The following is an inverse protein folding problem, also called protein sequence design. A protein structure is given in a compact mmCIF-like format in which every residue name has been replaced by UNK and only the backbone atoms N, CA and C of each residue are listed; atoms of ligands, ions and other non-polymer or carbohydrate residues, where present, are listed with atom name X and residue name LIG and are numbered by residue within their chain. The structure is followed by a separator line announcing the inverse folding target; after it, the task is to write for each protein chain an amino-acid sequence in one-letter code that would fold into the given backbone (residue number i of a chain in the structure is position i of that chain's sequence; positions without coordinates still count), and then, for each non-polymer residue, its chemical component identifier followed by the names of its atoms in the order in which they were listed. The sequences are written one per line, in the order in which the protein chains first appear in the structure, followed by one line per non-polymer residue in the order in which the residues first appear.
data_IF_068468056873
#
_entry.id   IF_068468056873
#
_cell.length_a   1.000
_cell.length_b   1.000
_cell.length_c   1.000
_cell.angle_alpha   90.00
_cell.angle_beta   90.00
_cell.angle_gamma   90.00
#
_symmetry.space_group_name_H-M   'P 1'
#
loop_
_entity.id
_entity.type
_entity.pdbx_description
1 polymer ?
#
# COMPACT_ATOMS: atom_id res chain seq x y z
N UNK A 1 -7.64 15.94 -18.77
CA UNK A 1 -7.62 14.84 -17.70
C UNK A 1 -7.58 13.40 -18.68
N UNK A 2 -6.54 12.76 -18.20
CA UNK A 2 -6.32 11.61 -19.11
C UNK A 2 -6.72 10.61 -18.48
N UNK A 3 -8.20 10.14 -18.94
CA UNK A 3 -8.42 8.63 -18.28
C UNK A 3 -7.41 7.65 -17.91
N UNK A 4 -6.57 7.40 -19.03
CA UNK A 4 -5.47 6.54 -18.93
C UNK A 4 -4.89 6.27 -17.91
N UNK A 5 -4.36 7.41 -17.24
CA UNK A 5 -3.54 7.39 -15.85
C UNK A 5 -4.44 6.45 -14.47
N UNK A 6 -5.99 7.35 -14.47
CA UNK A 6 -6.83 6.35 -13.61
C UNK A 6 -6.62 5.14 -13.62
N UNK A 7 -7.25 4.69 -15.17
CA UNK A 7 -7.25 3.35 -15.76
C UNK A 7 -6.02 2.85 -15.59
N UNK A 8 -4.89 2.95 -15.23
CA UNK A 8 -3.31 2.60 -14.92
C UNK A 8 -3.40 2.53 -13.20
N UNK A 9 -3.66 3.23 -12.25
CA UNK A 9 -4.16 3.78 -11.11
C UNK A 9 -4.74 2.37 -10.61
N UNK A 10 -5.92 2.37 -11.13
CA UNK A 10 -7.05 1.28 -10.54
C UNK A 10 -6.61 -0.24 -10.86
N UNK A 11 -6.05 -0.38 -12.35
CA UNK A 11 -5.65 -1.65 -12.24
C UNK A 11 -4.36 -1.98 -10.97
N UNK A 12 -3.48 -1.03 -11.17
CA UNK A 12 -2.04 -1.36 -9.84
C UNK A 12 -3.30 -1.55 -8.52
N UNK A 13 -4.17 -0.78 -8.17
CA UNK A 13 -5.00 -0.79 -7.16
C UNK A 13 -5.83 -2.65 -7.40
N UNK A 14 -6.68 -2.81 -8.21
CA UNK A 14 -6.98 -4.24 -8.30
C UNK A 14 -5.69 -5.08 -7.95
N UNK A 15 -4.65 -4.74 -9.03
CA UNK A 15 -3.42 -6.03 -8.64
C UNK A 15 -2.76 -6.22 -7.35
N UNK A 16 -3.13 -5.35 -6.40
CA UNK A 16 -2.49 -5.06 -5.32
C UNK A 16 -3.21 -5.24 -4.23
N UNK A 17 -4.60 -5.15 -4.32
CA UNK A 17 -5.59 -5.78 -3.29
C UNK A 17 -5.82 -7.50 -3.53
N UNK A 18 -5.85 -7.89 -5.35
CA UNK A 18 -6.05 -9.02 -5.36
C UNK A 18 -4.72 -10.09 -5.04
N UNK A 19 -3.84 -9.21 -5.22
CA UNK A 19 -2.14 -10.29 -4.64
C UNK A 19 -2.22 -10.34 -3.26
N UNK A 20 -2.49 -9.04 -2.76
CA UNK A 20 -2.35 -9.03 -1.10
C UNK A 20 -3.13 -10.22 -0.44
N UNK A 21 -4.56 -10.37 -1.07
CA UNK A 21 -5.44 -11.82 -1.06
C UNK A 21 -5.19 -12.86 -1.12
N UNK A 22 -4.36 -12.95 -1.95
CA UNK A 22 -3.72 -13.74 -1.98
C UNK A 22 -2.31 -14.65 -1.83
N UNK A 23 -1.86 -13.69 -1.71
CA UNK A 23 -0.35 -14.06 -0.55
C UNK A 23 -1.03 -14.26 1.08
N UNK A 24 -2.08 -13.46 1.58
CA UNK A 24 -2.69 -13.46 2.91
C UNK A 24 -3.48 -14.70 3.03
N UNK A 25 -3.93 -14.83 2.11
CA UNK A 25 -4.51 -16.28 1.61
C UNK A 25 -3.51 -17.44 1.80
N UNK A 26 -2.98 -17.33 1.58
CA UNK A 26 -1.86 -18.82 1.27
C UNK A 26 -0.55 -18.44 2.19
N UNK A 27 -0.67 -17.75 3.26
CA UNK A 27 0.24 -17.43 4.72
C UNK A 27 -0.73 -18.38 5.72
N UNK A 28 -1.98 -17.60 5.86
CA UNK A 28 -2.96 -18.18 6.28
C UNK A 28 -2.91 -20.07 6.04
N UNK A 29 -3.46 -20.12 4.64
CA UNK A 29 -3.16 -21.68 4.83
C UNK A 29 -2.13 -22.27 5.34
N UNK A 30 -0.38 -21.69 5.27
CA UNK A 30 0.99 -22.60 5.56
C UNK A 30 0.61 -22.68 7.29
N UNK A 31 0.16 -21.32 8.04
CA UNK A 31 0.07 -21.37 9.54
C UNK A 31 -0.64 -22.51 9.57
N UNK A 32 -2.02 -22.96 9.39
CA UNK A 32 -3.05 -24.34 9.34
C UNK A 32 -1.87 -25.63 8.81
N UNK A 33 -0.79 -25.37 8.22
CA UNK A 33 -0.11 -26.61 8.56
C UNK A 33 1.05 -26.67 9.09
N UNK A 34 0.98 -25.88 10.60
CA UNK A 34 2.38 -25.45 11.37
C UNK A 34 3.33 -24.68 10.97
N UNK A 35 3.35 -24.10 9.89
CA UNK A 35 4.20 -22.65 9.50
C UNK A 35 4.26 -21.40 10.43
N UNK A 36 5.29 -21.31 11.03
CA UNK A 36 5.53 -20.08 11.65
C UNK A 36 5.27 -19.05 11.00
N UNK A 37 5.05 -17.63 10.58
CA UNK A 37 5.28 -16.69 10.01
C UNK A 37 6.57 -16.18 10.39
N UNK A 38 7.67 -15.82 9.01
CA UNK A 38 8.74 -15.14 9.41
C UNK A 38 9.00 -13.87 9.03
N UNK A 39 10.16 -13.20 9.14
CA UNK A 39 9.68 -12.23 8.70
C UNK A 39 9.64 -12.23 7.09
N UNK A 40 10.14 -12.82 6.58
CA UNK A 40 10.01 -13.20 5.06
C UNK A 40 8.40 -12.63 4.81
N UNK A 41 7.48 -14.08 4.86
CA UNK A 41 6.20 -13.60 4.57
C UNK A 41 5.70 -12.49 4.87
N UNK A 42 6.03 -11.82 6.15
CA UNK A 42 5.70 -9.80 6.29
C UNK A 42 6.24 -8.86 4.95
N UNK A 43 7.53 -9.64 4.65
CA UNK A 43 8.15 -8.63 3.58
C UNK A 43 7.42 -8.69 2.17
N UNK A 44 6.74 -10.31 2.03
CA UNK A 44 5.77 -10.80 0.94
C UNK A 44 4.49 -10.16 0.85
N UNK A 45 3.83 -9.85 2.08
CA UNK A 45 2.67 -9.82 2.35
C UNK A 45 2.70 -8.07 2.18
N UNK A 46 3.76 -7.31 2.43
CA UNK A 46 3.97 -5.82 2.39
C UNK A 46 4.21 -5.62 1.29
N UNK A 47 4.72 -6.07 0.06
CA UNK A 47 4.38 -6.11 -1.65
C UNK A 47 3.96 -5.51 -2.22
N UNK A 48 2.43 -6.25 -2.18
CA UNK A 48 1.05 -6.05 -2.56
C UNK A 48 0.84 -4.81 -2.17
N UNK A 49 0.73 -4.30 -0.89
CA UNK A 49 0.01 -3.01 -0.39
C UNK A 49 1.09 -1.81 -1.03
N UNK A 50 2.04 -1.85 -0.74
CA UNK A 50 2.81 -0.75 -1.58
C UNK A 50 2.34 -0.46 -3.35
N UNK A 51 2.34 -1.36 -4.25
CA UNK A 51 1.57 -1.82 -5.65
C UNK A 51 -0.14 -0.80 -4.95
N UNK A 52 -0.79 -1.18 -4.43
CA UNK A 52 -2.04 -0.68 -4.45
C UNK A 52 -1.54 0.64 -4.07
N UNK A 53 -1.06 1.27 -2.67
CA UNK A 53 -0.76 2.66 -2.88
C UNK A 53 -0.18 3.39 -3.87
N UNK A 54 0.57 2.73 -4.74
CA UNK A 54 1.25 3.53 -5.95
C UNK A 54 -0.11 3.65 -6.77
N UNK A 55 -0.81 2.66 -7.07
CA UNK A 55 -2.49 3.06 -8.00
C UNK A 55 -3.41 3.68 -7.39
N UNK A 56 -3.16 3.78 -5.88
CA UNK A 56 -4.38 4.72 -5.01
C UNK A 56 -3.57 6.19 -5.77
N UNK A 57 -2.76 6.45 -5.49
CA UNK A 57 -2.23 7.70 -5.39
C UNK A 57 -2.00 7.78 -7.18
N UNK A 58 -2.22 7.18 -8.43
CA UNK A 58 -2.02 7.78 -9.43
C UNK A 58 -3.57 8.01 -9.76
N UNK A 59 -4.63 7.60 -9.03
CA UNK A 59 -5.73 7.76 -9.02
C UNK A 59 -6.25 8.98 -8.42
N UNK A 60 -5.22 9.73 -7.24
CA UNK A 60 -6.00 10.59 -6.42
C UNK A 60 -5.08 11.94 -6.89
N UNK A 61 -3.97 11.70 -7.58
CA UNK A 61 -3.39 12.65 -7.86
C UNK A 61 -3.31 13.36 -9.27
N UNK A 62 -3.63 11.80 -9.97
CA UNK A 62 -3.54 11.91 -11.53
C UNK A 62 -2.64 12.20 -12.34
N UNK A 63 -1.60 11.87 -11.84
CA UNK A 63 -0.32 11.61 -12.16
C UNK A 63 0.38 10.63 -12.10
N UNK A 64 1.16 9.70 -13.35
CA UNK A 64 2.02 8.98 -12.84
C UNK A 64 2.90 8.71 -11.93
N UNK A 65 3.63 7.62 -10.93
CA UNK A 65 3.81 7.66 -10.24
C UNK A 65 5.54 7.99 -10.63
N UNK A 66 6.12 7.67 -11.63
CA UNK A 66 7.36 8.48 -12.02
C UNK A 66 7.75 9.75 -11.84
N UNK A 67 6.49 10.78 -11.93
CA UNK A 67 6.56 12.02 -12.08
C UNK A 67 6.03 12.76 -10.80
N UNK A 68 5.58 11.77 -9.60
CA UNK A 68 5.13 12.33 -8.29
C UNK A 68 6.20 13.44 -7.44
N UNK A 69 7.61 12.58 -7.69
CA UNK A 69 8.60 13.05 -6.87
C UNK A 69 9.00 14.92 -7.16
N UNK A 70 8.69 14.90 -8.95
CA UNK A 70 9.00 15.82 -9.56
C UNK A 70 7.48 17.14 -9.49
N UNK A 71 6.50 16.47 -9.06
CA UNK A 71 5.13 17.34 -9.02
C UNK A 71 4.68 17.57 -7.23
N UNK A 72 5.85 16.40 -6.54
CA UNK A 72 5.58 17.30 -5.30
C UNK A 72 7.01 18.19 -5.07
N UNK A 73 8.04 17.86 -5.68
CA UNK A 73 8.97 19.08 -5.33
C UNK A 73 8.83 20.28 -6.15
N UNK A 74 7.56 20.31 -6.75
CA UNK A 74 7.19 21.53 -7.82
C UNK A 74 6.00 22.25 -6.51
N UNK A 75 5.63 21.62 -5.44
CA UNK A 75 4.46 22.62 -4.78
C UNK A 75 5.21 23.98 -3.71
N UNK A 76 4.51 24.61 -3.30
CA UNK A 76 4.69 25.67 -2.38
C UNK A 76 5.23 24.89 -1.08
N UNK A 77 6.12 25.42 -0.09
CA UNK A 77 6.35 24.61 0.39
C UNK A 77 5.94 24.28 2.26
N UNK A 78 4.57 25.01 2.23
CA UNK A 78 3.79 24.61 2.93
C UNK A 78 2.88 23.94 2.77
N UNK A 79 2.30 23.85 1.24
CA UNK A 79 1.36 22.36 0.74
C UNK A 79 2.43 20.84 1.11
N UNK A 80 3.48 21.20 1.06
CA UNK A 80 4.83 20.14 1.06
C UNK A 80 4.25 19.56 2.49
N UNK A 81 4.84 20.52 3.71
CA UNK A 81 4.64 20.12 4.73
C UNK A 81 3.41 19.12 5.52
N UNK A 82 2.02 19.94 4.61
CA UNK A 82 0.69 19.89 5.26
C UNK A 82 0.73 17.99 4.35
N UNK A 83 1.28 18.16 2.79
CA UNK A 83 0.59 16.50 2.60
C UNK A 83 1.68 15.71 2.90
N UNK A 84 3.34 16.28 3.25
CA UNK A 84 4.12 14.94 4.23
C UNK A 84 3.21 14.74 5.59
N UNK A 85 2.54 15.57 6.56
CA UNK A 85 2.30 15.35 7.44
C UNK A 85 1.02 13.90 7.45
N UNK A 86 0.19 14.38 6.54
CA UNK A 86 -0.98 13.77 5.82
C UNK A 86 -0.11 11.86 5.96
N UNK A 87 0.76 12.06 4.98
CA UNK A 87 1.29 11.10 4.35
C UNK A 87 1.67 10.28 5.67
N UNK A 88 2.64 11.10 6.59
CA UNK A 88 3.01 9.99 8.11
C UNK A 88 1.49 9.68 8.67
N UNK A 89 0.58 10.63 8.61
CA UNK A 89 -0.63 10.31 9.71
C UNK A 89 -1.08 8.78 8.71
N UNK A 90 -1.01 8.93 7.62
CA UNK A 90 -1.72 7.97 6.37
C UNK A 90 -1.10 6.34 6.88
N UNK A 91 0.73 6.36 6.70
CA UNK A 91 1.49 5.71 7.66
C UNK A 91 1.31 4.86 8.62
N UNK A 92 0.54 5.84 9.65
CA UNK A 92 1.03 5.40 10.99
C UNK A 92 -0.54 4.53 11.62
N UNK A 93 -1.68 4.80 10.52
CA UNK A 93 -2.83 4.16 10.69
C UNK A 93 -3.00 2.92 10.19
N UNK A 94 -2.08 3.10 8.70
CA UNK A 94 -1.57 1.35 8.19
C UNK A 94 -0.79 0.62 9.09
N UNK A 95 0.06 1.32 9.16
CA UNK A 95 0.72 0.55 10.22
C UNK A 95 0.17 -0.12 11.59
N UNK A 96 -0.44 0.31 12.18
CA UNK A 96 -1.66 0.39 13.47
C UNK A 96 -3.05 -0.74 12.95
N UNK A 97 -3.36 -0.37 11.88
CA UNK A 97 -4.65 -1.62 11.24
C UNK A 97 -3.88 -2.77 10.86
N UNK A 98 -2.47 -2.88 10.44
CA UNK A 98 -1.38 -4.27 10.13
C UNK A 98 -1.09 -4.61 11.46
N UNK A 99 -1.13 -4.09 12.31
CA UNK A 99 -1.37 -4.72 13.71
C UNK A 99 -1.83 -5.63 14.69
N UNK A 100 -3.23 -4.54 14.31
CA UNK A 100 -4.00 -4.99 15.24
C UNK A 100 -4.91 -6.00 14.23
N UNK A 101 -4.80 -6.07 13.25
CA UNK A 101 -5.56 -7.16 11.80
C UNK A 101 -4.17 -8.78 12.31
N UNK A 102 -3.11 -8.42 12.57
CA UNK A 102 -1.92 -9.40 12.48
C UNK A 102 -2.11 -9.99 14.20
N UNK A 103 -2.71 -8.81 15.21
CA UNK A 103 -2.67 -9.87 16.55
C UNK A 103 -3.72 -10.55 16.65
N UNK A 104 -5.11 -10.35 15.79
CA UNK A 104 -6.30 -10.50 15.96
C UNK A 104 -6.37 -11.94 15.31
N UNK A 105 -5.41 -12.33 14.22
CA UNK A 105 -5.09 -13.32 13.60
C UNK A 105 -3.89 -14.37 14.28
N UNK A 106 -3.69 -13.86 15.20
CA UNK A 106 -2.41 -14.71 16.02
C UNK A 106 -1.15 -14.87 14.88
N UNK A 107 -0.59 -13.89 13.84
CA UNK A 107 0.54 -13.43 13.69
C UNK A 107 1.51 -12.89 13.98
N UNK A 108 1.09 -12.45 15.14
CA UNK A 108 2.07 -11.59 16.11
C UNK A 108 1.83 -11.79 17.66
#
# INVERSE_FOLDING_TARGET
MDASIRKNGFKKLALGTAALVAVFWFVLWLQRQGYSPNSFALIALGTPVAIGLVGLLEITVNRPFSEMEEWWNNLEGWQRGVLGLLVVIVAFVLLACGMATAGILGLI
#
